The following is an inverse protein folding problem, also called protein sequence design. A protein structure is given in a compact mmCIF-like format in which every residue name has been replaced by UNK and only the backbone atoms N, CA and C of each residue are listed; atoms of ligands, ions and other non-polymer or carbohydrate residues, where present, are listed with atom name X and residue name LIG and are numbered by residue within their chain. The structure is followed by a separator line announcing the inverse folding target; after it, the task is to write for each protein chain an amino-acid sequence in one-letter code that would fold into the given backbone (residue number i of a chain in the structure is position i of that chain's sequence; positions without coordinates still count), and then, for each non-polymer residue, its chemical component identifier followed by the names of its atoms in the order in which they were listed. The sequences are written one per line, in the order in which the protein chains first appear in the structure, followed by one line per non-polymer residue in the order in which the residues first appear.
data_IF_258978522140
#
_entry.id   IF_258978522140
#
_cell.length_a   1.000
_cell.length_b   1.000
_cell.length_c   1.000
_cell.angle_alpha   90.00
_cell.angle_beta   90.00
_cell.angle_gamma   90.00
#
_symmetry.space_group_name_H-M   'P 1'
#
loop_
_entity.id
_entity.type
_entity.pdbx_description
1 polymer ?
#
# COMPACT_ATOMS: atom_id res chain seq x y z
N UNK A 1 21.51 -8.39 -13.15
CA UNK A 1 20.43 -7.32 -12.69
C UNK A 1 20.80 -6.45 -12.68
N UNK A 2 20.84 -4.88 -13.38
CA UNK A 2 20.96 -3.56 -12.95
C UNK A 2 20.09 -2.78 -12.11
N UNK A 3 19.05 -2.93 -12.51
CA UNK A 3 17.90 -2.70 -11.42
C UNK A 3 16.69 -3.62 -11.08
N UNK A 4 16.73 -3.60 -9.73
CA UNK A 4 16.10 -4.35 -9.27
C UNK A 4 14.40 -3.98 -8.71
N UNK A 5 13.05 -4.50 -9.12
CA UNK A 5 11.99 -3.66 -8.95
C UNK A 5 11.11 -4.53 -7.93
N UNK A 6 10.59 -4.22 -7.03
CA UNK A 6 9.53 -4.97 -5.76
C UNK A 6 8.50 -4.37 -5.91
N UNK A 7 7.62 -4.48 -6.12
CA UNK A 7 6.02 -4.23 -6.01
C UNK A 7 5.80 -5.14 -4.45
N UNK A 8 4.46 -4.46 -3.80
CA UNK A 8 3.80 -5.22 -2.69
C UNK A 8 5.67 -5.35 -1.81
N UNK A 9 6.25 -4.26 -1.93
CA UNK A 9 7.16 -5.32 -0.81
C UNK A 9 7.63 -5.07 0.63
N UNK A 10 6.05 -4.40 1.02
CA UNK A 10 5.84 -4.74 2.99
C UNK A 10 5.29 -5.72 3.06
N UNK A 11 4.19 -6.43 2.26
CA UNK A 11 4.04 -8.17 2.24
C UNK A 11 5.55 -8.77 2.01
N UNK A 12 6.44 -8.38 1.41
CA UNK A 12 7.85 -9.61 1.77
C UNK A 12 8.68 -9.36 2.81
N UNK A 13 8.34 -10.19 3.69
CA UNK A 13 10.09 -10.50 4.44
C UNK A 13 11.44 -10.24 3.93
N UNK A 14 12.62 -9.38 4.55
CA UNK A 14 13.36 -9.05 4.34
C UNK A 14 14.39 -10.13 3.65
N UNK A 15 14.02 -11.50 3.90
CA UNK A 15 14.92 -12.14 3.06
C UNK A 15 14.39 -12.76 1.86
N UNK A 16 13.17 -12.40 1.36
CA UNK A 16 12.76 -12.73 0.12
C UNK A 16 12.85 -11.88 -0.41
N UNK A 17 12.86 -10.50 -0.16
CA UNK A 17 13.25 -9.35 -0.68
C UNK A 17 15.29 -9.54 -0.83
N UNK A 18 15.72 -9.85 -0.26
CA UNK A 18 17.47 -10.40 -0.48
C UNK A 18 17.92 -11.23 -1.57
N UNK A 19 16.37 -11.99 -2.43
CA UNK A 19 16.38 -13.53 -3.37
C UNK A 19 16.86 -12.57 -4.38
N UNK A 20 16.26 -11.71 -5.13
CA UNK A 20 16.37 -11.00 -6.38
C UNK A 20 17.55 -10.15 -6.45
N UNK A 21 18.63 -9.49 -4.76
CA UNK A 21 18.95 -8.85 -4.47
C UNK A 21 20.57 -9.30 -5.06
N UNK A 22 20.60 -10.48 -4.53
CA UNK A 22 21.55 -11.36 -4.75
C UNK A 22 22.46 -11.55 -6.03
N UNK A 23 21.38 -11.16 -7.01
CA UNK A 23 21.54 -11.02 -8.70
C UNK A 23 22.80 -10.25 -9.44
N UNK A 24 23.54 -9.30 -8.42
CA UNK A 24 24.42 -8.23 -8.30
C UNK A 24 23.34 -7.03 -9.00
N UNK A 25 22.21 -6.50 -8.20
CA UNK A 25 21.72 -5.36 -8.61
C UNK A 25 22.62 -3.89 -8.14
N UNK A 26 22.26 -3.28 -8.62
CA UNK A 26 23.07 -1.62 -8.64
C UNK A 26 22.36 -1.00 -8.05
N UNK A 27 21.16 -1.28 -8.22
CA UNK A 27 19.68 0.17 -8.25
C UNK A 27 18.41 -0.96 -7.65
N UNK A 28 18.21 -0.61 -6.45
CA UNK A 28 17.05 -1.04 -6.05
C UNK A 28 15.44 -0.10 -5.94
N UNK A 29 14.31 -0.72 -6.09
CA UNK A 29 13.42 0.15 -5.92
C UNK A 29 12.00 -1.11 -5.29
N UNK A 30 11.60 -0.47 -3.86
CA UNK A 30 10.81 -0.54 -3.34
C UNK A 30 9.80 0.12 -3.61
N UNK A 31 8.56 -0.88 -3.92
CA UNK A 31 6.82 0.02 -4.35
C UNK A 31 5.81 -1.19 -3.26
N UNK A 32 5.33 -0.69 -2.35
CA UNK A 32 4.49 -0.51 -1.38
C UNK A 32 3.87 -0.15 -0.57
N UNK A 33 2.86 -0.57 0.40
CA UNK A 33 2.28 0.25 1.68
C UNK A 33 2.45 -0.22 2.91
N UNK A 34 3.24 0.60 3.51
CA UNK A 34 3.52 -0.36 5.20
C UNK A 34 2.18 -0.21 5.95
N UNK A 35 0.81 0.71 5.78
CA UNK A 35 0.22 1.02 6.23
C UNK A 35 -1.32 -0.72 5.51
N UNK A 36 -0.98 -1.08 4.99
CA UNK A 36 -1.38 -2.45 4.56
C UNK A 36 -1.27 -3.61 5.05
N UNK A 37 -1.43 -4.44 4.89
CA UNK A 37 -0.76 -5.91 4.88
C UNK A 37 0.63 -6.50 5.33
N UNK A 38 1.05 -6.64 6.00
CA UNK A 38 2.25 -7.20 6.74
C UNK A 38 2.55 -8.18 5.58
N UNK A 39 3.35 -8.93 6.31
CA UNK A 39 3.98 -9.99 5.69
C UNK A 39 3.21 -11.53 5.61
N UNK A 40 2.74 -12.36 5.51
CA UNK A 40 2.02 -13.48 5.48
C UNK A 40 2.19 -14.43 6.08
N UNK A 41 3.27 -14.47 6.16
CA UNK A 41 4.06 -15.95 6.98
C UNK A 41 4.52 -15.24 8.60
N UNK A 42 4.03 -14.40 8.70
CA UNK A 42 3.82 -13.79 10.14
C UNK A 42 2.98 -14.50 11.25
N UNK A 43 2.71 -15.95 11.33
CA UNK A 43 1.88 -16.43 12.45
C UNK A 43 2.59 -16.85 13.55
N UNK A 44 3.72 -16.44 13.91
CA UNK A 44 4.49 -17.04 15.25
C UNK A 44 4.70 -15.89 15.97
N UNK A 45 4.31 -15.83 17.14
CA UNK A 45 4.75 -14.59 18.44
C UNK A 45 6.50 -14.73 18.48
N UNK A 46 6.91 -15.46 18.40
CA UNK A 46 8.35 -16.21 18.24
C UNK A 46 9.11 -14.92 16.80
N UNK A 47 8.25 -15.16 15.81
CA UNK A 47 9.18 -14.55 14.62
C UNK A 47 8.66 -12.93 14.89
N UNK A 48 8.14 -12.97 15.14
CA UNK A 48 7.25 -11.47 15.44
C UNK A 48 7.99 -10.60 16.36
N UNK A 49 8.10 -11.55 17.38
CA UNK A 49 9.30 -10.51 18.49
C UNK A 49 11.01 -10.71 18.02
N UNK A 50 11.28 -11.36 17.27
CA UNK A 50 12.41 -11.48 16.64
C UNK A 50 12.76 -10.31 15.64
N UNK A 51 11.41 -9.67 14.95
CA UNK A 51 11.40 -9.09 13.94
C UNK A 51 12.08 -9.29 12.66
N UNK A 52 11.34 -10.95 12.37
CA UNK A 52 11.64 -11.50 10.95
C UNK A 52 10.69 -11.09 10.26
N UNK A 53 9.44 -10.37 10.90
CA UNK A 53 8.66 -10.26 10.23
C UNK A 53 8.55 -8.84 9.32
N UNK A 54 9.47 -8.41 10.07
CA UNK A 54 9.75 -7.00 9.16
C UNK A 54 9.92 -7.43 7.82
N UNK A 55 9.50 -6.53 6.99
CA UNK A 55 9.76 -6.04 5.47
C UNK A 55 10.91 -5.13 5.23
N UNK A 56 11.83 -5.40 4.45
CA UNK A 56 12.86 -4.57 4.27
C UNK A 56 12.93 -2.88 3.90
N UNK A 57 11.35 -2.14 3.32
CA UNK A 57 10.97 -1.47 3.34
C UNK A 57 10.17 -0.74 4.31
N UNK A 58 9.87 -1.72 5.12
CA UNK A 58 9.64 -0.80 6.88
C UNK A 58 10.78 -0.98 7.70
N UNK A 59 11.61 -1.79 7.42
CA UNK A 59 13.41 -1.36 8.03
C UNK A 59 14.03 0.02 7.25
N UNK A 60 14.32 0.01 5.84
CA UNK A 60 14.53 1.09 5.41
C UNK A 60 13.96 2.49 5.99
N UNK A 61 12.78 2.21 5.90
CA UNK A 61 11.84 3.64 6.18
C UNK A 61 11.83 4.14 8.21
N UNK A 62 12.50 2.81 9.05
CA UNK A 62 12.81 3.09 10.42
C UNK A 62 14.15 3.64 10.38
N UNK A 63 15.20 3.18 9.17
CA UNK A 63 16.49 4.10 9.43
C UNK A 63 16.28 5.32 9.00
N UNK A 64 15.30 6.18 8.76
CA UNK A 64 15.06 7.10 8.13
C UNK A 64 15.83 7.34 6.21
N UNK A 65 15.60 6.28 5.74
CA UNK A 65 15.40 6.50 4.56
C UNK A 65 14.23 7.20 4.00
N UNK A 66 14.61 8.05 3.17
CA UNK A 66 13.34 9.11 2.19
C UNK A 66 12.58 7.91 1.43
N UNK A 67 11.42 8.41 1.34
CA UNK A 67 10.58 7.74 0.50
C UNK A 67 9.70 8.77 -0.08
N UNK A 68 8.40 7.81 -1.32
CA UNK A 68 8.05 9.06 -1.83
C UNK A 68 6.16 8.28 -1.31
N UNK A 69 5.27 9.08 -0.93
CA UNK A 69 4.00 8.79 -0.47
C UNK A 69 3.33 9.19 -1.92
N UNK A 70 2.68 8.20 -3.11
CA UNK A 70 1.87 8.52 -3.56
C UNK A 70 0.42 9.13 -3.04
N UNK A 71 -0.04 10.24 -3.22
CA UNK A 71 -1.13 10.95 -2.74
C UNK A 71 -2.19 10.88 -3.33
N UNK A 72 -2.38 10.81 -4.87
CA UNK A 72 -3.22 10.89 -5.57
C UNK A 72 -3.96 9.69 -5.78
N UNK A 73 -5.81 9.31 -5.11
CA UNK A 73 -6.29 8.14 -5.20
C UNK A 73 -7.52 8.08 -6.30
N UNK A 74 -7.41 6.97 -6.99
CA UNK A 74 -8.17 6.77 -8.38
C UNK A 74 -9.28 5.94 -7.95
N UNK A 75 -9.16 5.52 -7.07
CA UNK A 75 -10.11 3.83 -7.09
C UNK A 75 -11.65 4.30 -6.84
N UNK A 76 -11.52 4.57 -5.66
CA UNK A 76 -12.68 5.23 -4.43
C UNK A 76 -13.25 6.20 -4.69
N UNK A 77 -14.29 6.06 -4.40
CA UNK A 77 -15.61 7.35 -4.41
C UNK A 77 -14.82 8.00 -2.61
N UNK A 78 -15.02 9.83 -2.81
CA UNK A 78 -14.49 10.06 -2.18
C UNK A 78 -15.23 10.03 -0.25
N UNK A 79 -16.72 9.60 -0.60
CA UNK A 79 -17.25 9.35 0.89
C UNK A 79 -16.16 7.56 1.15
N UNK A 80 -15.69 6.99 0.96
CA UNK A 80 -15.13 5.63 0.76
C UNK A 80 -13.69 6.31 1.20
N UNK A 81 -13.16 6.78 0.72
CA UNK A 81 -11.65 7.09 0.86
C UNK A 81 -11.31 8.02 1.87
N UNK A 82 -12.34 9.04 2.32
CA UNK A 82 -12.34 10.19 3.66
C UNK A 82 -12.09 9.01 5.02
N UNK A 83 -12.48 7.66 5.26
CA UNK A 83 -12.22 7.47 6.32
C UNK A 83 -10.72 6.60 6.57
N UNK A 84 -10.43 5.70 5.37
CA UNK A 84 -8.74 5.37 5.21
C UNK A 84 -7.36 6.39 5.17
N UNK A 85 -8.14 7.21 4.07
CA UNK A 85 -7.32 8.58 4.63
C UNK A 85 -6.99 9.28 5.87
N UNK A 86 -7.82 9.35 6.68
CA UNK A 86 -8.08 9.87 7.93
C UNK A 86 -6.98 8.92 8.84
N UNK A 87 -7.34 7.67 8.67
CA UNK A 87 -7.25 6.82 9.93
C UNK A 87 -5.43 6.49 9.70
N UNK A 88 -5.32 6.35 8.44
CA UNK A 88 -3.55 5.72 7.79
C UNK A 88 -2.90 6.48 7.71
N UNK A 89 -3.32 7.79 7.20
CA UNK A 89 -2.12 8.58 6.01
C UNK A 89 -2.38 9.80 6.29
N UNK A 90 -2.97 10.50 7.80
CA UNK A 90 -3.14 11.73 7.72
C UNK A 90 -3.74 12.25 6.98
N UNK A 91 -4.89 12.31 6.27
CA UNK A 91 -5.57 12.94 5.42
C UNK A 91 -4.30 13.32 4.27
N UNK A 92 -3.31 12.63 3.85
CA UNK A 92 -2.39 12.89 2.96
C UNK A 92 -3.28 12.15 1.32
N UNK A 93 -3.99 10.99 1.72
CA UNK A 93 -4.17 10.37 0.30
C UNK A 93 -6.18 11.22 -0.39
N UNK A 94 -5.74 12.32 -1.57
CA UNK A 94 -6.98 12.93 -1.93
C UNK A 94 -7.15 12.06 -3.12
N UNK A 95 -8.75 12.56 -3.55
CA UNK A 95 -9.06 12.30 -4.64
C UNK A 95 -9.20 13.08 -5.60
N UNK A 96 -8.85 12.29 -6.48
CA UNK A 96 -8.34 12.62 -7.74
C UNK A 96 -10.32 12.99 -8.47
N UNK A 97 -10.71 14.16 -8.84
CA UNK A 97 -11.66 14.10 -9.21
C UNK A 97 -11.71 13.57 -10.27
N UNK A 98 -12.75 12.39 -9.84
CA UNK A 98 -13.28 11.56 -11.31
C UNK A 98 -13.90 12.40 -11.96
N UNK A 99 -13.72 12.17 -13.58
CA UNK A 99 -14.63 12.73 -15.25
C UNK A 99 -15.75 12.30 -14.72
N UNK A 100 -16.50 12.52 -14.06
CA UNK A 100 -18.20 12.23 -13.17
C UNK A 100 -17.94 12.75 -12.26
N UNK A 101 -18.17 14.24 -12.24
CA UNK A 101 -19.07 15.22 -10.86
C UNK A 101 -20.54 14.45 -11.26
N UNK A 102 -20.88 13.27 -10.30
CA UNK A 102 -22.22 13.05 -10.11
C UNK A 102 -23.05 14.11 -10.16
N UNK A 103 -24.39 14.69 -10.98
CA UNK A 103 -24.81 15.32 -10.84
C UNK A 103 -25.85 14.94 -9.55
N UNK A 104 -26.26 16.05 -8.77
CA UNK A 104 -26.76 15.98 -7.81
C UNK A 104 -28.06 15.00 -7.43
N UNK A 105 -27.70 14.25 -6.82
CA UNK A 105 -29.09 13.38 -6.24
C UNK A 105 -29.94 13.69 -5.77
N UNK A 106 -31.14 14.29 -7.07
CA UNK A 106 -32.10 14.32 -7.02
C UNK A 106 -32.84 12.70 -7.22
N UNK A 107 -33.86 12.66 -5.97
CA UNK A 107 -33.94 10.99 -5.42
C UNK A 107 -34.69 10.33 -6.71
N UNK A 108 -34.58 8.95 -6.99
CA UNK A 108 -35.21 8.36 -7.85
C UNK A 108 -34.40 6.88 -7.60
N UNK A 109 -35.18 5.97 -6.60
CA UNK A 109 -35.07 5.00 -6.00
C UNK A 109 -34.87 4.06 -7.19
N UNK A 110 -33.73 3.18 -7.10
CA UNK A 110 -33.50 1.66 -8.22
C UNK A 110 -34.24 0.69 -8.20
N UNK A 111 -35.43 0.66 -8.27
CA UNK A 111 -35.97 -0.83 -8.34
C UNK A 111 -35.51 -1.70 -9.16
N UNK A 112 -34.74 -2.90 -8.55
CA UNK A 112 -34.49 -3.85 -9.29
C UNK A 112 -35.59 -4.79 -9.94
N UNK A 113 -35.99 -5.36 -11.36
CA UNK A 113 -36.97 -5.88 -11.97
C UNK A 113 -37.26 -7.42 -11.12
N UNK A 114 -38.00 -7.91 -10.94
CA UNK A 114 -38.11 -9.11 -10.63
C UNK A 114 -37.78 -10.19 -11.47
N UNK A 115 -37.29 -11.28 -11.05
CA UNK A 115 -36.39 -12.48 -12.00
C UNK A 115 -37.51 -13.21 -13.10
#
# INVERSE_FOLDING_TARGET
VETVLVDEAAQAIEAETLVPLCLAARQLVLVGDPMQLSATVCHSDAARKSGFCRSMMERLMGLGQEFIMLQEQYRMHPEISRFPSARFYGGRLVDVASAGATPSRGGRTFQLPPY
#
